data_IF_439107583806
#
_entry.id   IF_439107583806
#
_cell.length_a   1.000
_cell.length_b   1.000
_cell.length_c   1.000
_cell.angle_alpha   90.00
_cell.angle_beta   90.00
_cell.angle_gamma   90.00
#
_symmetry.space_group_name_H-M   'P 1'
#
loop_
_entity.id
_entity.type
_entity.pdbx_description
1 polymer ?
#
# COMPACT_ATOMS: atom_id res chain seq x y z
N UNK A 1 2.48 0.08 18.81
CA UNK A 1 1.52 -0.07 17.85
C UNK A 1 0.50 -0.68 18.60
N UNK A 2 -1.03 -0.44 18.20
CA UNK A 2 -1.92 -0.61 19.20
C UNK A 2 -2.61 -2.34 18.46
N UNK A 3 -2.26 -3.39 19.20
CA UNK A 3 -2.90 -4.70 18.60
C UNK A 3 -4.30 -4.89 18.88
N UNK A 4 -5.08 -3.99 18.17
CA UNK A 4 -6.55 -3.94 18.29
C UNK A 4 -7.24 -5.52 18.11
N UNK A 5 -7.54 -6.22 19.16
CA UNK A 5 -8.75 -7.41 18.77
C UNK A 5 -9.24 -7.56 18.06
N UNK A 6 -9.68 -8.75 17.56
CA UNK A 6 -10.76 -8.87 16.52
C UNK A 6 -11.54 -8.43 17.23
N UNK A 7 -13.05 -7.73 16.77
CA UNK A 7 -14.30 -7.74 16.83
C UNK A 7 -15.55 -7.66 16.08
N UNK A 8 -15.22 -8.84 15.41
CA UNK A 8 -16.49 -9.00 13.88
C UNK A 8 -17.71 -9.03 14.07
N UNK A 9 -18.03 -8.74 14.79
CA UNK A 9 -19.64 -8.43 15.74
C UNK A 9 -20.32 -7.01 15.16
N UNK A 10 -19.28 -6.00 15.27
CA UNK A 10 -19.34 -4.85 14.95
C UNK A 10 -18.82 -4.31 13.71
N UNK A 11 -17.89 -5.24 12.93
CA UNK A 11 -16.69 -4.58 11.99
C UNK A 11 -17.58 -5.23 10.54
N UNK A 12 -18.60 -6.37 10.69
CA UNK A 12 -19.14 -6.93 9.48
C UNK A 12 -20.57 -6.06 8.93
N UNK A 13 -21.74 -5.27 9.51
CA UNK A 13 -22.30 -4.75 8.95
C UNK A 13 -21.38 -3.28 8.07
N UNK A 14 -20.51 -2.61 9.27
CA UNK A 14 -19.68 -1.47 9.15
C UNK A 14 -19.01 -1.67 7.46
N UNK A 15 -18.39 -3.35 6.96
CA UNK A 15 -17.58 -3.43 6.18
C UNK A 15 -18.47 -3.77 5.00
N UNK A 16 -19.58 -4.08 5.28
CA UNK A 16 -20.91 -4.22 4.08
C UNK A 16 -21.34 -2.97 3.54
N UNK A 17 -20.87 -1.79 3.93
CA UNK A 17 -21.50 -0.61 3.75
C UNK A 17 -19.60 0.10 2.60
N UNK A 18 -18.29 -1.01 2.78
CA UNK A 18 -17.74 -0.06 1.66
C UNK A 18 -18.07 -0.75 0.87
N UNK A 19 -18.63 -2.22 0.70
CA UNK A 19 -18.91 -2.77 -0.77
C UNK A 19 -19.91 -2.23 -1.94
N UNK A 20 -19.68 -0.54 -1.92
CA UNK A 20 -20.92 0.25 -2.44
C UNK A 20 -19.75 0.99 -3.31
N UNK A 21 -19.99 1.31 -4.78
CA UNK A 21 -18.87 2.07 -5.53
C UNK A 21 -18.96 3.36 -5.32
N UNK A 22 -19.42 4.00 -4.03
CA UNK A 22 -19.35 5.55 -4.32
C UNK A 22 -18.13 5.50 -2.88
N UNK A 23 -18.55 4.60 -1.99
CA UNK A 23 -17.22 4.65 -0.89
C UNK A 23 -15.71 4.19 -1.33
N UNK A 24 -16.01 3.28 -2.22
CA UNK A 24 -14.69 2.90 -2.99
C UNK A 24 -13.66 4.16 -3.98
N UNK A 25 -15.12 4.78 -4.73
CA UNK A 25 -14.50 5.95 -5.19
C UNK A 25 -13.65 7.47 -4.53
N UNK A 26 -14.25 7.36 -3.07
CA UNK A 26 -13.60 8.18 -2.41
C UNK A 26 -12.54 7.76 -1.16
N UNK A 27 -12.41 6.31 -1.38
CA UNK A 27 -11.40 5.82 -0.68
C UNK A 27 -9.74 5.94 -2.14
N UNK A 28 -10.15 5.44 -2.95
CA UNK A 28 -8.81 5.62 -3.93
C UNK A 28 -8.79 7.20 -4.14
N UNK A 29 -9.45 8.24 -4.35
CA UNK A 29 -9.12 9.16 -4.09
C UNK A 29 -8.33 10.02 -2.71
N UNK A 30 -8.81 9.59 -2.13
CA UNK A 30 -8.13 9.14 -0.56
C UNK A 30 -6.29 8.97 -0.72
N UNK A 31 -6.14 8.07 -1.73
CA UNK A 31 -4.96 7.04 -1.27
C UNK A 31 -3.63 8.37 -2.12
N UNK A 32 -4.53 8.87 -3.68
CA UNK A 32 -4.07 9.49 -4.51
C UNK A 32 -4.08 11.23 -4.33
N UNK A 33 -2.71 11.70 -4.48
CA UNK A 33 -2.59 13.01 -4.20
C UNK A 33 -2.96 14.00 -5.54
N UNK A 34 -3.81 12.96 -6.56
CA UNK A 34 -4.06 13.76 -7.80
C UNK A 34 -5.34 13.35 -8.41
N UNK A 35 -6.50 14.52 -8.24
CA UNK A 35 -7.87 13.65 -8.32
C UNK A 35 -7.98 13.09 -9.93
N UNK A 36 -6.78 13.66 -10.98
CA UNK A 36 -7.24 13.41 -12.08
C UNK A 36 -6.56 12.19 -12.80
N UNK A 37 -5.72 11.10 -11.93
CA UNK A 37 -5.67 10.22 -12.61
C UNK A 37 -6.62 8.65 -12.02
N UNK A 38 -7.78 8.92 -11.34
CA UNK A 38 -8.98 7.76 -11.08
C UNK A 38 -9.79 8.23 -11.56
N UNK A 39 -9.81 6.92 -12.99
CA UNK A 39 -10.76 6.61 -13.82
C UNK A 39 -11.72 5.74 -13.42
N UNK A 40 -13.05 6.08 -13.91
CA UNK A 40 -14.40 5.23 -13.78
C UNK A 40 -13.63 3.46 -13.84
N UNK A 41 -13.08 2.92 -14.89
CA UNK A 41 -12.46 1.88 -15.29
C UNK A 41 -11.29 1.73 -13.61
N UNK A 42 -10.74 2.30 -13.14
CA UNK A 42 -9.47 1.93 -12.60
C UNK A 42 -10.23 1.50 -10.80
N UNK A 43 -11.26 2.60 -10.64
CA UNK A 43 -12.19 2.08 -9.75
C UNK A 43 -13.24 0.54 -9.79
N UNK A 44 -13.73 0.48 -11.07
CA UNK A 44 -14.21 -0.72 -11.37
C UNK A 44 -13.14 -1.74 -11.20
N UNK A 45 -11.81 -1.67 -11.67
CA UNK A 45 -10.91 -2.96 -11.62
C UNK A 45 -10.74 -2.92 -9.53
N UNK A 46 -10.63 -2.33 -9.13
CA UNK A 46 -10.21 -2.22 -7.61
C UNK A 46 -11.91 -2.42 -6.59
N UNK A 47 -12.93 -2.36 -7.17
CA UNK A 47 -14.23 -2.52 -6.55
C UNK A 47 -14.46 -4.01 -7.35
N UNK A 48 -14.11 -4.47 -8.37
CA UNK A 48 -14.55 -5.50 -8.64
C UNK A 48 -14.39 -6.79 -7.89
N UNK A 49 -13.07 -7.02 -7.16
CA UNK A 49 -12.61 -7.98 -6.40
C UNK A 49 -13.63 -7.81 -4.90
N UNK A 50 -14.11 -6.53 -4.41
CA UNK A 50 -14.80 -6.32 -3.42
C UNK A 50 -16.29 -6.48 -3.26
N UNK A 51 -16.47 -7.50 -4.55
CA UNK A 51 -18.41 -7.76 -4.98
C UNK A 51 -18.10 -9.21 -4.83
N UNK A 52 -17.13 -10.24 -4.84
CA UNK A 52 -17.09 -11.39 -4.58
C UNK A 52 -17.29 -11.96 -3.05
N UNK A 53 -18.48 -13.31 -3.30
CA UNK A 53 -18.67 -13.95 -2.15
C UNK A 53 -17.47 -14.34 -1.32
N UNK A 54 -17.56 -13.85 -0.11
CA UNK A 54 -16.40 -13.79 1.01
C UNK A 54 -15.62 -12.65 1.24
N UNK A 55 -15.65 -11.59 0.19
CA UNK A 55 -14.80 -10.59 0.37
C UNK A 55 -15.05 -9.94 1.96
N UNK A 56 -16.08 -9.68 1.86
CA UNK A 56 -16.08 -8.67 3.38
C UNK A 56 -15.33 -9.65 4.38
N UNK A 57 -14.84 -10.84 4.54
CA UNK A 57 -13.85 -11.79 5.69
C UNK A 57 -12.92 -11.10 5.22
N UNK A 58 -11.99 -11.35 3.91
CA UNK A 58 -10.71 -10.61 3.62
C UNK A 58 -10.71 -9.17 3.88
N UNK A 59 -11.76 -8.15 3.78
CA UNK A 59 -11.40 -7.19 4.30
C UNK A 59 -11.00 -7.06 5.61
N UNK A 60 -12.48 -7.80 6.37
CA UNK A 60 -12.14 -7.69 7.93
C UNK A 60 -11.10 -8.39 8.21
N UNK A 61 -10.50 -9.82 8.09
CA UNK A 61 -9.00 -9.71 7.67
C UNK A 61 -7.92 -9.12 8.00
N UNK A 62 -7.76 -8.28 6.41
CA UNK A 62 -6.95 -7.16 6.14
C UNK A 62 -6.76 -6.01 6.93
N UNK A 63 -8.06 -5.33 7.63
CA UNK A 63 -7.97 -4.34 8.66
C UNK A 63 -7.94 -4.69 9.71
N UNK A 64 -7.97 -5.77 10.35
CA UNK A 64 -7.84 -6.37 11.91
C UNK A 64 -6.47 -7.11 12.00
N UNK A 65 -6.24 -7.20 11.11
CA UNK A 65 -4.60 -7.90 10.85
C UNK A 65 -3.89 -7.34 11.46
N UNK A 66 -3.06 -7.99 12.71
CA UNK A 66 -2.30 -7.77 13.52
C UNK A 66 -1.19 -8.71 14.14
N UNK A 67 -1.39 -9.59 13.01
CA UNK A 67 -0.62 -11.02 13.66
C UNK A 67 0.81 -11.87 12.44
N UNK A 68 0.88 -11.09 11.54
CA UNK A 68 2.26 -11.08 10.93
C UNK A 68 2.95 -10.59 11.28
N UNK A 69 4.66 -11.17 10.96
CA UNK A 69 5.50 -10.55 11.31
C UNK A 69 5.52 -9.30 10.54
N UNK A 70 7.02 -8.17 11.21
CA UNK A 70 6.72 -6.71 10.54
C UNK A 70 7.83 -6.73 9.53
N UNK A 71 7.87 -5.91 8.47
CA UNK A 71 8.89 -5.70 7.24
C UNK A 71 10.60 -5.85 8.18
N UNK A 72 10.27 -4.90 9.28
CA UNK A 72 11.95 -5.01 10.20
C UNK A 72 12.28 -6.24 10.37
N UNK A 73 11.25 -7.24 10.43
CA UNK A 73 11.69 -8.65 11.35
C UNK A 73 11.67 -9.47 10.16
N UNK A 74 11.44 -9.30 8.40
CA UNK A 74 11.41 -9.68 7.68
C UNK A 74 12.80 -9.45 6.99
N UNK A 75 13.09 -8.00 6.92
CA UNK A 75 13.90 -7.26 5.98
C UNK A 75 15.22 -8.28 5.92
N UNK A 76 16.03 -8.16 7.34
CA UNK A 76 17.02 -9.53 7.67
C UNK A 76 17.36 -10.95 7.37
N UNK A 77 16.00 -11.12 7.02
CA UNK A 77 15.90 -12.84 6.12
C UNK A 77 15.92 -12.86 4.95
N UNK A 78 16.12 -11.69 3.98
CA UNK A 78 15.77 -11.38 2.89
C UNK A 78 17.33 -11.71 2.08
N UNK A 79 17.12 -12.70 1.05
CA UNK A 79 18.72 -12.67 0.90
C UNK A 79 19.27 -12.60 -0.64
N UNK A 80 18.56 -11.58 -1.11
CA UNK A 80 18.73 -10.52 -2.48
C UNK A 80 18.99 -9.34 -1.54
N UNK A 81 19.27 -8.40 -3.15
CA UNK A 81 18.85 -6.85 -2.79
C UNK A 81 17.60 -6.13 -2.96
N UNK A 82 17.70 -5.31 -2.11
CA UNK A 82 16.13 -5.02 -1.90
C UNK A 82 16.56 -3.29 -1.86
N UNK A 83 15.41 -2.38 -3.01
CA UNK A 83 15.20 -1.45 -2.86
C UNK A 83 13.97 -1.02 -2.21
N UNK A 84 13.71 0.41 -1.53
CA UNK A 84 13.06 0.65 -0.84
C UNK A 84 12.51 1.89 -1.52
N UNK A 85 10.79 2.59 -2.10
CA UNK A 85 10.94 3.57 -2.39
C UNK A 85 9.84 4.01 -2.00
N UNK A 86 9.30 4.99 -1.63
CA UNK A 86 8.80 6.08 -0.82
C UNK A 86 8.23 7.43 -1.29
N UNK A 87 6.66 8.06 -1.31
CA UNK A 87 6.10 8.69 -1.91
C UNK A 87 6.40 9.71 -0.52
N UNK A 88 6.93 10.84 -0.51
CA UNK A 88 7.11 12.24 0.07
C UNK A 88 5.90 12.56 0.94
N UNK A 89 4.97 12.65 0.14
CA UNK A 89 3.65 13.11 0.61
C UNK A 89 2.73 11.96 0.95
N UNK A 90 3.14 10.89 1.36
CA UNK A 90 1.95 9.86 1.80
C UNK A 90 1.67 10.49 2.73
N UNK A 91 -0.07 10.59 2.39
CA UNK A 91 -0.80 10.92 4.12
C UNK A 91 -0.88 9.59 5.40
N UNK A 92 -1.21 8.32 5.09
CA UNK A 92 -1.03 7.43 5.65
C UNK A 92 0.39 7.10 6.25
N UNK A 93 1.67 6.75 5.48
CA UNK A 93 2.50 6.52 6.31
C UNK A 93 3.97 7.11 5.83
N UNK A 94 3.69 8.31 7.40
CA UNK A 94 4.81 9.21 6.91
C UNK A 94 6.52 8.82 6.55
N UNK A 95 6.56 9.55 5.47
CA UNK A 95 8.52 8.72 4.99
C UNK A 95 9.71 8.93 6.11
N UNK A 96 9.38 9.92 7.22
CA UNK A 96 10.12 9.59 8.45
C UNK A 96 9.86 8.22 9.29
N UNK A 97 9.01 7.79 8.98
CA UNK A 97 9.12 6.16 9.48
C UNK A 97 9.38 5.06 8.54
N UNK A 98 9.44 5.34 7.36
CA UNK A 98 9.79 4.60 6.07
C UNK A 98 11.55 4.44 6.05
N UNK A 99 12.37 6.06 6.30
CA UNK A 99 13.56 6.37 6.63
C UNK A 99 14.16 5.12 7.25
N UNK A 100 14.06 4.85 8.23
CA UNK A 100 14.55 3.69 9.16
C UNK A 100 15.04 2.37 8.28
N UNK A 101 14.19 1.89 7.11
CA UNK A 101 14.72 0.89 6.16
C UNK A 101 15.81 0.64 5.44
N UNK A 102 16.18 2.21 5.77
CA UNK A 102 17.51 2.36 5.13
C UNK A 102 18.97 1.83 5.63
N UNK A 103 18.73 1.25 6.95
CA UNK A 103 19.85 1.07 7.99
C UNK A 103 19.58 -0.90 8.05
N UNK A 104 19.06 -1.38 7.20
CA UNK A 104 19.09 -2.80 7.36
C UNK A 104 19.67 -3.22 5.93
N UNK A 105 21.06 -3.89 6.18
CA UNK A 105 22.25 -4.34 5.12
C UNK A 105 21.80 -4.88 3.80
N UNK A 106 20.44 -5.57 3.68
CA UNK A 106 19.76 -5.96 3.34
C UNK A 106 19.18 -5.04 1.94
N UNK A 107 18.83 -3.79 2.39
CA UNK A 107 18.60 -2.62 1.39
C UNK A 107 19.65 -2.10 1.10
N UNK A 108 20.22 -1.92 -0.31
CA UNK A 108 20.74 -1.02 -1.20
C UNK A 108 20.15 0.57 -1.12
N UNK A 109 19.04 0.79 -1.05
CA UNK A 109 18.85 2.09 -1.64
C UNK A 109 17.63 2.50 -0.96
N UNK A 110 17.09 3.60 -0.63
CA UNK A 110 16.34 3.95 0.04
C UNK A 110 16.00 5.20 -0.83
N UNK A 111 15.05 5.17 -1.77
CA UNK A 111 14.81 6.53 -3.10
C UNK A 111 13.33 7.00 -2.14
N UNK A 112 13.31 8.42 -2.03
CA UNK A 112 12.51 9.20 -1.66
C UNK A 112 11.53 9.87 -2.92
N UNK A 113 10.37 9.79 -3.43
CA UNK A 113 9.57 10.24 -4.29
C UNK A 113 8.89 11.71 -4.20
N UNK A 114 9.98 12.50 -4.79
CA UNK A 114 8.92 13.94 -3.90
C UNK A 114 7.90 13.89 -4.78
N UNK A 115 7.11 14.75 -4.19
CA UNK A 115 5.55 15.19 -4.64
C UNK A 115 4.70 14.09 -4.46
N UNK A 116 5.05 12.54 -4.13
CA UNK A 116 4.21 11.30 -4.49
C UNK A 116 3.74 11.23 -3.25
N UNK A 117 2.77 10.42 -3.28
CA UNK A 117 1.67 10.01 -2.68
C UNK A 117 1.63 8.42 -2.25
N UNK A 118 0.79 7.71 -1.48
CA UNK A 118 0.58 6.23 -0.87
C UNK A 118 0.54 5.61 -2.01
N UNK A 119 0.64 5.57 -2.99
CA UNK A 119 0.41 4.69 -4.33
C UNK A 119 1.65 5.39 -5.65
N UNK A 120 2.62 5.29 -5.05
CA UNK A 120 3.85 5.88 -6.12
C UNK A 120 3.89 5.33 -7.43
N UNK A 121 3.60 4.06 -7.77
CA UNK A 121 3.13 3.36 -9.15
C UNK A 121 2.45 3.89 -9.97
N UNK A 122 1.38 4.32 -9.18
CA UNK A 122 -0.10 4.79 -10.04
C UNK A 122 -0.10 6.27 -9.91
N UNK A 123 0.70 7.15 -9.48
CA UNK A 123 0.76 8.68 -9.36
C UNK A 123 1.92 9.40 -9.94
N UNK A 124 2.89 8.13 -9.74
CA UNK A 124 4.43 9.09 -10.74
C UNK A 124 4.87 7.63 -11.25
N UNK A 125 4.45 6.96 -12.46
CA UNK A 125 4.48 5.81 -13.09
C UNK A 125 6.34 5.89 -13.85
N UNK A 126 6.08 7.17 -14.25
CA UNK A 126 7.23 7.77 -14.55
C UNK A 126 9.17 8.02 -14.09
N UNK A 127 8.90 7.87 -12.60
CA UNK A 127 9.63 7.78 -11.60
C UNK A 127 9.47 6.61 -10.93
N UNK A 128 8.78 5.84 -10.98
CA UNK A 128 8.49 4.21 -10.60
C UNK A 128 9.27 3.82 -11.49
N UNK A 129 8.92 3.35 -12.64
CA UNK A 129 9.44 2.68 -13.75
C UNK A 129 10.83 2.27 -13.96
N UNK A 130 11.03 3.46 -14.58
CA UNK A 130 13.07 3.65 -14.89
C UNK A 130 13.67 3.45 -13.05
N UNK A 131 13.13 3.48 -12.19
CA UNK A 131 13.64 2.83 -10.78
C UNK A 131 13.58 1.35 -11.06
N UNK A 132 12.64 1.19 -11.07
CA UNK A 132 12.40 -0.72 -10.91
C UNK A 132 13.56 -1.38 -12.54
N UNK A 133 13.19 -0.82 -13.45
CA UNK A 133 14.19 -1.22 -14.58
C UNK A 133 15.51 -1.25 -14.04
N UNK A 134 16.28 0.02 -13.37
CA UNK A 134 17.35 0.44 -13.39
C UNK A 134 17.65 -0.69 -12.11
N UNK A 135 16.58 -1.17 -11.16
CA UNK A 135 17.29 -1.86 -9.87
C UNK A 135 17.42 -3.32 -10.95
N UNK A 136 16.12 -3.98 -11.86
CA UNK A 136 16.26 -5.20 -11.98
C UNK A 136 17.59 -5.74 -13.07
N UNK A 137 18.07 -4.47 -13.91
CA UNK A 137 18.84 -4.57 -14.66
C UNK A 137 20.45 -4.62 -13.89
N UNK A 138 20.65 -3.99 -12.54
CA UNK A 138 21.85 -4.59 -11.41
C UNK A 138 21.87 -5.51 -11.05
N UNK A 139 20.79 -6.41 -11.00
CA UNK A 139 20.67 -7.88 -10.03
C UNK A 139 21.07 -8.81 -11.37
N UNK A 140 20.58 -8.50 -12.73
CA UNK A 140 19.82 -9.74 -13.87
C UNK A 140 21.20 -10.23 -14.30
#
# INVERSE_FOLDING_TARGET
>A
MLRIKKQPWFGKPFIKSFQSPKVYGSYAQAQALTDNNVTDELVQIILQPGLDPGTVDVFLEFICYSGGPLPEELLPLVKCPVLVAWGEKDPWEPVELGRAYASFDTVEDFVVLPEVGHCPQDEAPELVNPLVQSFVERHS
#
